data_IF_679876920401
#
_entry.id   IF_679876920401
#
_cell.length_a   1.000
_cell.length_b   1.000
_cell.length_c   1.000
_cell.angle_alpha   90.00
_cell.angle_beta   90.00
_cell.angle_gamma   90.00
#
_symmetry.space_group_name_H-M   'P 1'
#
loop_
_entity.id
_entity.type
_entity.pdbx_description
1 polymer ?
#
# COMPACT_ATOMS: atom_id res chain seq x y z
N UNK A 1 1.09 -23.39 0.69
CA UNK A 1 0.40 -22.29 1.01
C UNK A 1 1.02 -21.59 2.41
N UNK A 2 1.15 -20.85 2.71
CA UNK A 2 1.91 -20.50 4.24
C UNK A 2 0.87 -19.37 4.91
N UNK A 3 0.37 -19.84 6.03
CA UNK A 3 -0.84 -18.64 6.53
C UNK A 3 -0.51 -18.44 8.27
N UNK A 4 -0.78 -17.37 8.63
CA UNK A 4 -0.61 -16.99 9.95
C UNK A 4 -0.98 -17.86 11.12
N UNK A 5 -0.10 -18.45 11.77
CA UNK A 5 -0.32 -19.19 12.70
C UNK A 5 -1.34 -18.90 14.11
N UNK A 6 -1.63 -17.69 14.04
CA UNK A 6 -2.34 -17.36 14.89
C UNK A 6 -3.83 -16.95 14.78
N UNK A 7 -4.07 -16.87 13.49
CA UNK A 7 -6.00 -16.58 12.70
C UNK A 7 -5.74 -17.16 11.31
N UNK A 8 -4.62 -18.31 11.14
CA UNK A 8 -5.24 -18.94 9.49
C UNK A 8 -5.43 -17.71 8.25
N UNK A 9 -5.19 -16.28 8.76
CA UNK A 9 -4.95 -15.36 7.26
C UNK A 9 -4.23 -16.08 6.19
N UNK A 10 -4.39 -15.96 4.90
CA UNK A 10 -3.27 -15.99 4.17
C UNK A 10 -2.50 -15.05 3.90
N UNK A 11 -1.29 -15.18 3.87
CA UNK A 11 -0.05 -14.50 3.89
C UNK A 11 0.16 -13.92 2.49
N UNK A 12 -0.34 -14.24 1.35
CA UNK A 12 -0.10 -13.95 -0.01
C UNK A 12 -0.99 -12.63 -0.15
N UNK A 13 -0.60 -11.47 -1.13
CA UNK A 13 -1.20 -10.54 -1.49
C UNK A 13 -1.63 -10.70 -2.98
N UNK A 14 -2.89 -10.76 -3.31
CA UNK A 14 -3.22 -10.51 -4.24
C UNK A 14 -3.08 -9.20 -5.02
N UNK A 15 -2.44 -9.34 -6.40
CA UNK A 15 -2.28 -7.91 -6.90
C UNK A 15 -3.51 -6.85 -7.38
N UNK A 16 -3.49 -5.91 -6.88
CA UNK A 16 -4.66 -4.44 -7.39
C UNK A 16 -4.51 -4.35 -8.92
N UNK A 17 -3.94 -4.83 -9.45
CA UNK A 17 -4.08 -4.43 -11.00
C UNK A 17 -4.40 -6.01 -12.00
N UNK A 18 -4.09 -7.41 -11.88
CA UNK A 18 -3.75 -8.08 -12.70
C UNK A 18 -4.21 -9.71 -11.39
N UNK A 19 -4.82 -9.59 -10.55
CA UNK A 19 -5.09 -10.50 -9.44
C UNK A 19 -4.22 -11.91 -8.81
N UNK A 20 -2.93 -11.24 -9.75
CA UNK A 20 -1.90 -12.62 -9.50
C UNK A 20 -1.79 -12.40 -7.65
N UNK A 21 -1.45 -13.73 -7.05
CA UNK A 21 -0.92 -14.58 -5.98
C UNK A 21 0.43 -13.75 -5.64
N UNK A 22 1.19 -13.58 -4.47
CA UNK A 22 2.00 -12.56 -4.86
C UNK A 22 2.95 -13.02 -2.93
N UNK A 23 4.23 -13.53 -3.05
CA UNK A 23 4.98 -14.14 -1.49
C UNK A 23 4.44 -12.64 -0.68
N UNK A 24 4.32 -12.90 0.64
CA UNK A 24 4.83 -11.57 1.65
C UNK A 24 6.32 -11.01 1.06
N UNK A 25 5.75 -9.30 1.42
CA UNK A 25 7.15 -9.01 1.45
C UNK A 25 7.56 -8.14 0.38
N UNK A 26 7.23 -9.01 -1.11
CA UNK A 26 6.83 -8.37 -2.50
C UNK A 26 6.46 -7.18 -2.45
N UNK A 27 7.44 -5.99 -3.25
CA UNK A 27 6.67 -4.40 -3.64
C UNK A 27 6.17 -4.44 -4.75
N UNK A 28 6.31 -5.53 -6.01
CA UNK A 28 5.34 -5.20 -7.16
C UNK A 28 5.38 -6.80 -7.87
N UNK A 29 4.20 -6.40 -8.55
CA UNK A 29 3.90 -7.87 -8.80
C UNK A 29 5.13 -8.47 -9.76
N UNK A 30 5.06 -9.88 -9.62
CA UNK A 30 6.25 -10.77 -10.11
C UNK A 30 5.32 -11.05 -11.96
N UNK A 31 3.47 -11.15 -11.60
CA UNK A 31 3.45 -10.66 -13.46
C UNK A 31 3.27 -9.37 -14.22
N UNK A 32 3.15 -8.88 -13.88
CA UNK A 32 2.52 -7.77 -14.20
C UNK A 32 2.90 -5.94 -14.20
N UNK A 33 4.31 -6.28 -13.12
CA UNK A 33 5.03 -5.24 -12.53
C UNK A 33 4.36 -4.29 -11.74
N UNK A 34 3.13 -4.10 -11.32
CA UNK A 34 2.34 -3.18 -10.83
C UNK A 34 2.53 -2.86 -8.97
N UNK A 35 3.00 -1.70 -8.66
CA UNK A 35 3.09 -1.96 -7.16
C UNK A 35 1.98 -2.57 -6.65
N UNK A 36 2.35 -3.28 -5.19
CA UNK A 36 1.15 -4.29 -4.44
C UNK A 36 0.92 -3.36 -3.40
N UNK A 37 1.86 -2.45 -2.78
CA UNK A 37 1.56 -1.59 -2.16
C UNK A 37 1.62 0.32 -2.15
N UNK A 38 0.61 0.70 -2.40
CA UNK A 38 0.56 2.15 -2.41
C UNK A 38 1.35 3.21 -1.62
N UNK A 39 2.56 3.32 -1.49
CA UNK A 39 3.19 4.28 -1.02
C UNK A 39 2.93 5.56 -0.74
N UNK A 40 1.49 5.91 -0.96
CA UNK A 40 0.72 6.94 -0.84
C UNK A 40 0.30 6.84 0.64
N UNK A 41 1.95 7.52 0.93
CA UNK A 41 1.50 8.34 2.48
C UNK A 41 0.83 9.42 2.71
N UNK A 42 -0.03 8.99 3.36
CA UNK A 42 -1.66 9.91 2.73
C UNK A 42 -1.70 10.94 3.72
N UNK A 43 -0.14 11.45 4.72
CA UNK A 43 0.05 12.35 5.38
C UNK A 43 0.21 13.46 4.81
N UNK A 44 0.75 13.54 3.03
CA UNK A 44 0.84 14.69 2.42
C UNK A 44 -0.39 14.93 1.77
N UNK A 45 -1.24 14.05 1.62
CA UNK A 45 -2.93 13.91 0.93
C UNK A 45 -3.83 15.65 1.15
N UNK A 46 -3.32 16.11 2.64
CA UNK A 46 -3.69 16.99 2.76
C UNK A 46 -2.92 18.07 3.13
N UNK A 47 -2.15 19.10 2.34
CA UNK A 47 -1.25 20.12 2.60
C UNK A 47 -1.58 20.98 3.95
N UNK A 48 -3.15 20.92 4.51
CA UNK A 48 -3.55 21.53 5.34
C UNK A 48 -2.67 20.97 7.01
N UNK A 49 -2.43 20.26 6.76
CA UNK A 49 -1.64 19.02 8.18
C UNK A 49 -0.32 19.63 8.33
N UNK A 50 0.67 20.28 7.47
CA UNK A 50 1.88 20.42 7.39
C UNK A 50 2.47 22.69 7.30
N UNK A 51 0.74 22.94 6.63
CA UNK A 51 0.76 24.09 6.32
C UNK A 51 0.25 24.98 7.88
N UNK A 52 0.54 26.19 8.18
CA UNK A 52 0.36 26.80 8.96
C UNK A 52 -0.98 28.09 8.85
N UNK A 53 -1.98 28.47 8.98
CA UNK A 53 -2.70 28.99 8.40
C UNK A 53 -2.33 30.46 8.17
N UNK A 54 -1.37 30.94 8.45
CA UNK A 54 -1.21 32.35 8.16
C UNK A 54 -0.77 32.56 6.39
N UNK A 55 0.13 31.35 6.26
CA UNK A 55 0.39 30.90 4.59
C UNK A 55 -0.52 30.90 3.89
N UNK A 56 -1.65 29.84 4.17
CA UNK A 56 -2.50 29.11 3.51
C UNK A 56 -3.81 30.54 2.99
N UNK A 57 -3.52 31.19 3.89
CA UNK A 57 -4.56 32.82 3.37
C UNK A 57 -4.10 34.09 3.02
N UNK A 58 -4.25 34.13 1.79
CA UNK A 58 -3.89 35.20 0.92
C UNK A 58 -5.21 35.51 -0.34
#
# INVERSE_FOLDING_TARGET
MRFCGQCAAPLEIACPSCRAANPPGHKFCGQCAAALSNPIDSRFASPESYTPKHLAEQ
#
